data_IF_697928913050
#
_entry.id   IF_697928913050
#
_cell.length_a   1.000
_cell.length_b   1.000
_cell.length_c   1.000
_cell.angle_alpha   90.00
_cell.angle_beta   90.00
_cell.angle_gamma   90.00
#
_symmetry.space_group_name_H-M   'P 1'
#
loop_
_entity.id
_entity.type
_entity.pdbx_description
1 polymer ?
#
# COMPACT_ATOMS: atom_id res chain seq x y z
N UNK A 1 -3.96 1.69 -6.41
CA UNK A 1 -4.03 0.40 -5.28
C UNK A 1 -5.57 0.00 -5.11
N UNK A 2 -5.38 -1.18 -5.74
CA UNK A 2 -6.57 -2.10 -5.41
C UNK A 2 -6.95 -2.37 -3.93
N UNK A 3 -8.24 -2.53 -3.54
CA UNK A 3 -8.57 -2.35 -2.15
C UNK A 3 -8.41 -1.38 -1.20
N UNK A 4 -7.99 -0.07 -1.56
CA UNK A 4 -7.84 0.84 -0.36
C UNK A 4 -8.84 1.54 0.13
N UNK A 5 -10.15 0.54 0.07
CA UNK A 5 -10.78 1.30 0.55
C UNK A 5 -11.91 2.65 0.58
N UNK A 6 -12.61 3.31 1.17
CA UNK A 6 -13.79 4.32 0.77
C UNK A 6 -12.97 5.75 0.37
N UNK A 7 -11.70 5.82 1.32
CA UNK A 7 -11.35 6.93 1.22
C UNK A 7 -10.88 7.42 0.28
N UNK A 8 -9.60 6.38 -0.56
CA UNK A 8 -8.79 6.35 -1.54
C UNK A 8 -9.85 6.08 -3.04
N UNK A 9 -11.38 5.78 -3.03
CA UNK A 9 -12.27 5.45 -4.14
C UNK A 9 -12.47 7.11 -4.31
N UNK A 10 -12.70 7.34 -3.25
CA UNK A 10 -13.28 8.62 -3.62
C UNK A 10 -12.15 9.74 -3.92
N UNK A 11 -11.24 9.85 -3.71
CA UNK A 11 -9.83 11.03 -4.20
C UNK A 11 -10.12 10.63 -5.44
N UNK A 12 -9.57 9.16 -5.98
CA UNK A 12 -9.95 8.90 -7.08
C UNK A 12 -10.80 9.05 -8.35
N UNK A 13 -11.98 8.97 -7.48
CA UNK A 13 -13.72 9.59 -8.35
C UNK A 13 -13.15 10.61 -8.45
N UNK A 14 -12.97 11.74 -7.17
CA UNK A 14 -12.86 13.14 -7.54
C UNK A 14 -11.51 13.54 -8.98
N UNK A 15 -10.57 13.00 -8.62
CA UNK A 15 -9.40 13.75 -9.36
C UNK A 15 -9.88 12.93 -11.10
N UNK A 16 -10.72 11.89 -10.76
CA UNK A 16 -10.89 11.44 -12.77
C UNK A 16 -11.52 12.26 -13.28
N UNK A 17 -12.98 12.49 -12.35
CA UNK A 17 -13.50 13.98 -12.62
C UNK A 17 -13.09 15.48 -13.03
N UNK A 18 -12.11 15.31 -12.27
CA UNK A 18 -11.23 16.64 -13.04
C UNK A 18 -10.02 16.53 -14.04
N UNK A 19 -9.97 15.28 -14.57
CA UNK A 19 -9.37 14.80 -15.87
C UNK A 19 -7.68 15.03 -15.22
N UNK A 20 -7.37 14.59 -13.39
CA UNK A 20 -6.31 14.65 -12.62
C UNK A 20 -5.58 13.58 -12.48
N UNK A 21 -4.43 13.13 -12.05
CA UNK A 21 -4.09 11.84 -11.73
C UNK A 21 -3.87 12.04 -9.92
N UNK A 22 -3.99 11.20 -9.07
CA UNK A 22 -4.16 11.25 -7.55
C UNK A 22 -2.82 10.28 -7.59
N UNK A 23 -1.56 10.72 -6.84
CA UNK A 23 -0.76 9.73 -6.59
C UNK A 23 0.04 10.41 -5.43
N UNK A 24 0.18 8.92 -4.73
CA UNK A 24 0.51 9.74 -3.60
C UNK A 24 2.44 8.83 -3.13
N UNK A 25 2.76 8.48 -2.45
CA UNK A 25 3.70 7.72 -1.82
C UNK A 25 3.44 7.43 -0.74
N UNK A 26 4.52 7.31 0.50
CA UNK A 26 4.26 6.76 1.94
C UNK A 26 4.31 7.87 2.45
N UNK A 27 3.78 8.35 3.60
CA UNK A 27 3.64 10.11 4.11
C UNK A 27 4.86 9.94 5.44
N UNK A 28 6.10 9.58 4.80
CA UNK A 28 7.17 9.59 5.65
C UNK A 28 8.28 10.40 4.93
N UNK A 29 9.34 10.62 6.02
CA UNK A 29 10.54 11.17 5.68
C UNK A 29 11.04 10.28 4.91
N UNK A 30 11.56 10.45 3.75
CA UNK A 30 12.67 9.19 2.85
C UNK A 30 13.90 8.28 3.77
N UNK A 31 13.17 7.27 3.53
CA UNK A 31 14.44 6.17 4.28
C UNK A 31 13.54 6.06 5.87
N UNK A 32 13.07 6.41 5.75
CA UNK A 32 12.50 6.25 7.68
C UNK A 32 11.43 5.06 7.98
N UNK A 33 11.43 4.42 7.11
CA UNK A 33 9.78 3.45 7.26
C UNK A 33 8.27 3.54 6.86
N UNK A 34 7.49 3.45 6.71
CA UNK A 34 5.92 3.49 6.53
C UNK A 34 5.62 3.45 7.88
N UNK A 35 4.60 4.59 8.13
CA UNK A 35 3.98 5.12 9.32
C UNK A 35 2.30 4.55 9.09
N UNK A 36 1.80 4.07 10.70
CA UNK A 36 0.66 3.24 10.20
C UNK A 36 -0.61 4.42 11.39
N UNK A 37 -0.18 5.12 11.83
CA UNK A 37 -0.91 6.38 12.56
C UNK A 37 0.40 7.82 12.35
N UNK A 38 -1.03 8.93 12.25
CA UNK A 38 -0.57 9.76 12.39
C UNK A 38 0.56 10.74 13.06
N UNK A 39 0.40 10.00 14.46
CA UNK A 39 1.29 10.23 15.33
C UNK A 39 2.32 9.76 15.37
N UNK A 40 3.16 8.79 14.54
CA UNK A 40 4.04 8.32 14.06
C UNK A 40 4.54 8.80 12.51
N UNK A 41 4.19 10.25 12.53
CA UNK A 41 4.45 10.61 10.94
C UNK A 41 5.22 11.94 11.47
N UNK A 42 6.47 12.23 10.92
CA UNK A 42 7.72 12.99 11.35
C UNK A 42 6.67 14.74 11.00
N UNK A 43 6.80 15.23 12.05
CA UNK A 43 6.61 16.39 12.07
C UNK A 43 6.70 17.77 11.13
N UNK A 44 7.65 17.51 10.14
CA UNK A 44 7.80 18.28 9.07
C UNK A 44 6.76 17.98 7.84
N UNK A 45 6.61 16.22 7.91
CA UNK A 45 5.64 16.04 6.95
C UNK A 45 4.42 16.51 6.94
N UNK A 46 3.93 16.19 8.44
CA UNK A 46 2.52 17.51 8.72
C UNK A 46 2.73 18.77 8.84
N UNK A 47 3.46 19.19 8.95
CA UNK A 47 3.11 21.05 8.82
C UNK A 47 3.69 21.19 7.16
N UNK A 48 3.69 19.82 6.14
CA UNK A 48 3.94 20.48 4.71
C UNK A 48 2.64 20.32 3.83
N UNK A 49 1.62 19.30 5.04
CA UNK A 49 0.31 19.14 4.56
C UNK A 49 -0.41 20.44 4.06
N UNK A 50 -1.32 20.61 3.33
CA UNK A 50 -2.49 21.25 3.50
C UNK A 50 -3.70 20.49 4.24
N UNK A 51 -3.72 19.48 4.13
CA UNK A 51 -4.78 18.16 5.10
C UNK A 51 -3.90 16.87 5.88
N UNK A 52 -4.21 16.87 6.64
CA UNK A 52 -3.83 15.54 7.85
C UNK A 52 -5.15 15.18 7.42
N UNK A 53 -5.27 13.51 7.77
CA UNK A 53 -6.39 12.78 8.03
C UNK A 53 -6.25 11.53 8.51
N UNK A 54 -6.79 11.52 9.85
CA UNK A 54 -6.92 10.42 10.76
C UNK A 54 -7.63 9.75 11.21
N UNK A 55 -7.86 8.25 10.71
CA UNK A 55 -8.57 7.58 10.71
C UNK A 55 -7.93 6.41 12.14
N UNK A 56 -6.73 6.87 12.38
CA UNK A 56 -6.40 5.69 13.68
C UNK A 56 -5.21 4.85 12.83
N UNK A 57 -5.56 3.39 13.31
CA UNK A 57 -4.29 2.87 13.14
C UNK A 57 -4.98 1.95 11.70
N UNK A 58 -3.59 2.25 10.75
CA UNK A 58 -3.90 1.50 9.49
C UNK A 58 -3.98 0.19 9.82
N UNK A 59 -4.70 -0.78 8.91
CA UNK A 59 -5.53 -2.14 9.22
C UNK A 59 -5.29 -3.14 8.96
N UNK A 60 -3.94 -2.72 8.17
CA UNK A 60 -2.56 -3.75 7.78
C UNK A 60 -1.86 -3.68 8.36
N UNK A 61 -1.36 -3.12 9.23
CA UNK A 61 0.07 -2.22 10.07
C UNK A 61 1.06 -3.68 10.72
N UNK A 62 0.09 -4.62 10.98
CA UNK A 62 0.44 -6.06 11.50
C UNK A 62 1.25 -6.42 10.48
N UNK A 63 1.16 -6.21 9.02
CA UNK A 63 2.43 -6.51 8.32
C UNK A 63 3.93 -5.89 7.95
N UNK A 64 3.92 -4.59 8.65
CA UNK A 64 4.56 -3.68 8.70
C UNK A 64 5.93 -3.65 7.45
N UNK A 65 5.22 -3.76 6.74
CA UNK A 65 5.90 -3.22 5.42
C UNK A 65 4.26 -2.68 4.87
N UNK A 66 5.21 -2.11 3.46
CA UNK A 66 3.92 -1.27 2.44
C UNK A 66 3.80 -2.39 1.47
N UNK A 67 2.66 -1.84 0.68
CA UNK A 67 2.07 -2.78 -0.17
C UNK A 67 2.79 -3.78 -1.17
N UNK A 68 2.14 -5.11 -1.34
CA UNK A 68 2.61 -6.07 -2.27
C UNK A 68 2.78 -5.18 -3.86
N UNK A 69 3.82 -5.45 -4.52
CA UNK A 69 3.29 -5.05 -5.85
C UNK A 69 4.02 -6.24 -7.07
N UNK A 70 3.39 -5.78 -7.89
CA UNK A 70 3.49 -7.47 -8.92
C UNK A 70 3.31 -6.79 -10.31
N UNK A 71 4.11 -6.98 -11.07
CA UNK A 71 3.89 -6.93 -12.62
C UNK A 71 2.82 -8.39 -12.68
N UNK A 72 1.83 -7.37 -13.39
CA UNK A 72 1.00 -8.79 -13.75
C UNK A 72 1.13 -9.10 -15.59
N UNK A 73 1.76 -8.70 -16.26
CA UNK A 73 1.88 -8.61 -17.20
C UNK A 73 3.42 -9.68 -17.50
N UNK A 74 4.13 -10.12 -16.29
CA UNK A 74 5.26 -11.21 -16.19
C UNK A 74 4.92 -11.89 -14.69
N UNK A 75 4.29 -11.01 -14.08
CA UNK A 75 4.28 -12.30 -12.22
C UNK A 75 5.16 -12.15 -11.67
N UNK A 76 5.99 -11.19 -11.80
CA UNK A 76 7.01 -10.77 -11.29
C UNK A 76 6.87 -9.96 -9.77
N UNK A 77 6.94 -10.54 -9.13
CA UNK A 77 6.95 -9.94 -7.63
C UNK A 77 8.22 -8.70 -7.30
N UNK A 78 7.46 -7.61 -7.74
CA UNK A 78 8.55 -6.43 -7.56
C UNK A 78 8.64 -6.24 -5.93
N UNK A 79 8.15 -6.26 -5.53
CA UNK A 79 7.88 -5.95 -3.90
C UNK A 79 7.24 -6.89 -3.14
N UNK A 80 7.62 -7.68 -2.07
CA UNK A 80 7.35 -8.49 -1.27
C UNK A 80 6.67 -7.60 -0.01
N UNK A 81 5.58 -7.45 0.25
CA UNK A 81 4.32 -6.48 1.34
C UNK A 81 3.15 -6.75 1.71
N UNK A 82 2.83 -5.88 2.36
CA UNK A 82 1.40 -6.58 2.90
C UNK A 82 0.42 -7.36 2.20
N UNK A 83 -0.12 -8.33 2.63
CA UNK A 83 -1.17 -9.56 2.01
C UNK A 83 -0.55 -10.03 1.18
N UNK A 84 1.24 -10.18 0.90
CA UNK A 84 1.79 -10.96 -0.23
C UNK A 84 0.88 -12.37 0.12
N UNK A 85 0.94 -12.85 1.47
CA UNK A 85 0.24 -14.17 1.68
C UNK A 85 -1.04 -14.53 0.94
N UNK A 86 -1.79 -13.45 1.32
CA UNK A 86 -3.11 -13.26 0.73
C UNK A 86 -3.12 -13.47 -0.52
N UNK A 87 -2.64 -12.78 -1.25
CA UNK A 87 -2.50 -12.41 -2.99
C UNK A 87 -1.93 -14.00 -3.71
N UNK A 88 -0.50 -13.91 -2.89
CA UNK A 88 -0.45 -15.85 -3.30
C UNK A 88 -1.55 -16.54 -3.70
N UNK A 89 -1.97 -17.48 -1.96
CA UNK A 89 -3.20 -17.87 -1.89
C UNK A 89 -4.27 -17.21 -3.18
N UNK A 90 -4.48 -16.80 -2.79
CA UNK A 90 -5.85 -15.97 -3.86
C UNK A 90 -5.51 -16.48 -5.66
N UNK A 91 -4.36 -16.33 -6.31
CA UNK A 91 -4.28 -16.27 -6.92
C UNK A 91 -3.76 -17.70 -7.71
N UNK A 92 -3.22 -18.87 -6.54
CA UNK A 92 -3.32 -20.20 -6.66
C UNK A 92 -4.68 -20.72 -6.75
N UNK A 93 -5.28 -20.40 -5.70
CA UNK A 93 -6.55 -21.14 -5.56
C UNK A 93 -7.68 -20.93 -7.08
N UNK A 94 -7.64 -19.73 -7.07
CA UNK A 94 -8.60 -18.93 -8.20
C UNK A 94 -8.12 -19.16 -9.49
N UNK A 95 -6.76 -19.04 -10.21
CA UNK A 95 -6.17 -18.92 -11.30
C UNK A 95 -4.95 -20.09 -11.82
N UNK A 96 -4.64 -20.64 -11.03
CA UNK A 96 -3.30 -21.94 -10.93
C UNK A 96 -2.63 -21.17 -11.14
N UNK A 97 -2.36 -19.97 -10.66
CA UNK A 97 -1.17 -19.35 -11.02
C UNK A 97 -0.14 -18.74 -9.44
N UNK A 98 1.01 -19.96 -9.22
CA UNK A 98 1.82 -19.56 -8.16
C UNK A 98 2.92 -18.77 -8.61
N UNK A 99 3.01 -17.46 -7.26
CA UNK A 99 4.27 -16.70 -7.48
C UNK A 99 5.44 -16.91 -6.80
N UNK A 100 6.36 -16.58 -7.00
CA UNK A 100 7.64 -16.58 -6.54
C UNK A 100 7.67 -16.30 -5.10
N UNK A 101 8.36 -17.63 -3.88
CA UNK A 101 8.49 -17.17 -3.06
C UNK A 101 9.00 -15.93 -2.12
N UNK A 102 8.82 -15.22 -0.91
CA UNK A 102 9.30 -14.56 -0.78
C UNK A 102 10.67 -15.10 0.05
N UNK A 103 11.64 -14.01 -0.61
CA UNK A 103 13.25 -14.41 0.37
C UNK A 103 13.07 -14.16 1.59
N UNK A 104 12.68 -13.60 2.35
CA UNK A 104 12.52 -12.26 3.30
C UNK A 104 11.48 -13.25 4.50
N UNK A 105 10.68 -14.40 4.28
CA UNK A 105 9.63 -14.99 5.35
C UNK A 105 11.10 -16.23 5.91
N UNK A 106 11.49 -16.04 7.22
CA UNK A 106 12.30 -16.80 7.71
C UNK A 106 11.30 -18.24 8.19
N UNK A 107 11.96 -18.90 7.69
CA UNK A 107 11.31 -20.92 8.11
C UNK A 107 10.53 -20.93 9.51
#
# INVERSE_FOLDING_TARGET
>A
LLNAGPLMDNIARLAFNDNRMAIGSSANVSLQGVKFRVSEIEQEIIDAADIVIDYGLMRWNRYNHSSTMINVSTMEVIRYGSCFDLIDNLLRNHFDITLPPNPYEEE
#
